data_IF_715384961888
#
_entry.id   IF_715384961888
#
_cell.length_a   1.000
_cell.length_b   1.000
_cell.length_c   1.000
_cell.angle_alpha   90.00
_cell.angle_beta   90.00
_cell.angle_gamma   90.00
#
_symmetry.space_group_name_H-M   'P 1'
#
loop_
_entity.id
_entity.type
_entity.pdbx_description
1 polymer ?
#
# COMPACT_ATOMS: atom_id res chain seq x y z
N UNK A 1 -1.84 11.21 -11.03
CA UNK A 1 -2.41 10.08 -9.74
C UNK A 1 -1.81 9.32 -9.85
N UNK A 2 -0.94 8.93 -8.66
CA UNK A 2 0.29 8.08 -8.24
C UNK A 2 -0.57 6.40 -7.72
N UNK A 3 0.08 5.12 -8.61
CA UNK A 3 -0.79 4.12 -7.87
C UNK A 3 0.20 3.27 -7.65
N UNK A 4 0.98 2.34 -6.53
CA UNK A 4 1.46 1.76 -6.05
C UNK A 4 0.75 0.26 -5.68
N UNK A 5 1.95 -0.67 -6.15
CA UNK A 5 1.21 -2.08 -6.00
C UNK A 5 2.03 -2.16 -4.89
N UNK A 6 1.66 -3.32 -3.56
CA UNK A 6 2.14 -3.65 -2.54
C UNK A 6 1.90 -5.12 -2.49
N UNK A 7 2.66 -5.78 -2.97
CA UNK A 7 2.24 -7.44 -2.48
C UNK A 7 2.88 -7.90 -0.95
N UNK A 8 1.56 -9.04 -0.75
CA UNK A 8 2.12 -9.29 1.03
C UNK A 8 1.72 -8.27 1.52
N UNK A 9 0.66 -7.21 1.56
CA UNK A 9 -0.02 -6.00 2.50
C UNK A 9 -1.04 -6.68 3.33
N UNK A 10 -1.22 -7.59 3.71
CA UNK A 10 -2.41 -8.16 4.94
C UNK A 10 -2.49 -7.76 5.70
N UNK A 11 -0.73 -7.61 6.30
CA UNK A 11 -0.14 -7.58 7.44
C UNK A 11 1.90 -6.97 7.62
N UNK A 12 1.77 -6.53 8.78
CA UNK A 12 3.18 -6.29 9.39
C UNK A 12 3.61 -5.35 8.31
N UNK A 13 4.77 -5.23 7.20
CA UNK A 13 5.32 -4.45 7.31
C UNK A 13 4.95 -3.63 5.68
N UNK A 14 4.20 -4.60 5.08
CA UNK A 14 3.13 -4.80 3.83
C UNK A 14 2.06 -3.58 4.11
N UNK A 15 1.18 -3.45 5.03
CA UNK A 15 0.29 -2.76 6.15
C UNK A 15 1.07 -1.54 5.86
N UNK A 16 1.92 -1.48 6.88
CA UNK A 16 2.50 0.13 7.17
C UNK A 16 2.50 0.73 5.88
N UNK A 17 3.59 -0.22 4.75
CA UNK A 17 3.82 0.72 3.87
C UNK A 17 2.60 1.12 3.15
N UNK A 18 1.14 0.44 2.47
CA UNK A 18 0.70 0.92 2.14
C UNK A 18 -0.33 1.70 2.89
N UNK A 19 -0.40 1.71 3.88
CA UNK A 19 -1.09 2.58 5.24
C UNK A 19 -0.63 4.21 4.87
N UNK A 20 1.16 4.26 5.21
CA UNK A 20 1.90 5.42 4.60
C UNK A 20 1.52 6.06 3.38
N UNK A 21 1.57 5.12 2.23
CA UNK A 21 1.25 5.96 0.77
C UNK A 21 -0.15 6.24 0.95
N UNK A 22 -0.93 5.37 1.54
CA UNK A 22 -2.43 6.04 1.20
C UNK A 22 -2.75 7.35 1.57
N UNK A 23 -2.12 7.44 3.12
CA UNK A 23 -1.90 9.35 3.71
C UNK A 23 -1.40 10.04 2.55
N UNK A 24 -0.54 9.52 1.89
CA UNK A 24 0.26 10.89 0.87
C UNK A 24 -0.60 10.92 -0.50
N UNK A 25 -1.85 10.32 -0.49
CA UNK A 25 -2.23 10.27 -2.00
C UNK A 25 -2.03 9.50 -2.51
N UNK A 26 -1.72 8.51 -2.60
CA UNK A 26 -1.48 7.46 -3.33
C UNK A 26 -2.73 6.46 -3.75
N UNK A 27 -3.04 6.30 -5.11
CA UNK A 27 -4.23 4.94 -5.29
C UNK A 27 -3.39 4.01 -4.70
N UNK A 28 -3.69 2.71 -3.59
CA UNK A 28 -2.86 1.77 -3.57
C UNK A 28 -3.17 0.33 -3.60
N UNK A 29 -2.58 -0.57 -4.31
CA UNK A 29 -3.06 -1.94 -4.74
C UNK A 29 -2.55 -3.32 -3.78
N UNK A 30 -3.35 -4.00 -3.17
CA UNK A 30 -2.46 -5.07 -2.42
C UNK A 30 -2.62 -6.48 -2.99
N UNK A 31 -1.68 -7.33 -3.48
CA UNK A 31 -1.95 -8.73 -4.32
C UNK A 31 -1.39 -9.36 -2.83
N UNK A 32 -2.08 -9.92 -2.16
CA UNK A 32 -1.87 -10.76 -1.30
C UNK A 32 -2.74 -12.08 -1.01
#
# INVERSE_FOLDING_TARGET
MNLLIVTGASSGIGRAVAARFLSEGFAVVNVS
#
